data_IF_543130288271
#
_entry.id   IF_543130288271
#
_cell.length_a   1.000
_cell.length_b   1.000
_cell.length_c   1.000
_cell.angle_alpha   90.00
_cell.angle_beta   90.00
_cell.angle_gamma   90.00
#
_symmetry.space_group_name_H-M   'P 1'
#
loop_
_entity.id
_entity.type
_entity.pdbx_description
1 polymer ?
#
# COMPACT_ATOMS: atom_id res chain seq x y z
N UNK A 1 1.32 15.50 15.45
CA UNK A 1 1.94 14.47 15.63
C UNK A 1 1.58 13.81 14.72
N UNK A 2 2.14 12.61 14.06
CA UNK A 2 1.78 11.95 12.78
C UNK A 2 0.35 12.60 11.93
N UNK A 3 0.83 13.96 11.96
CA UNK A 3 0.00 14.09 10.91
C UNK A 3 -0.03 13.75 9.03
N UNK A 4 0.69 13.35 8.51
CA UNK A 4 0.52 12.77 7.27
C UNK A 4 0.89 11.15 7.48
N UNK A 5 -0.09 10.19 7.36
CA UNK A 5 -0.08 8.93 7.54
C UNK A 5 -0.11 8.30 5.91
N UNK A 6 1.07 6.99 5.74
CA UNK A 6 0.96 6.57 4.29
C UNK A 6 0.67 4.74 4.74
N UNK A 7 -0.36 4.71 3.95
CA UNK A 7 -0.82 3.09 3.49
C UNK A 7 -0.96 3.05 2.61
N UNK A 8 -0.27 1.49 2.70
CA UNK A 8 -0.13 0.96 1.26
C UNK A 8 -1.07 -0.25 1.40
N UNK A 9 -2.21 -0.10 0.21
CA UNK A 9 -2.90 -1.53 -0.02
C UNK A 9 -2.35 -1.95 -1.61
N UNK A 10 -2.92 -3.15 -1.27
CA UNK A 10 -3.15 -4.40 -2.54
C UNK A 10 -4.04 -5.25 -2.84
N UNK A 11 -4.97 -4.75 -2.26
CA UNK A 11 -6.64 -5.24 -2.20
C UNK A 11 -6.75 -6.28 -1.36
N UNK A 12 -5.87 -6.58 -0.64
CA UNK A 12 -5.71 -7.83 0.15
C UNK A 12 -6.87 -7.53 1.33
N UNK A 13 -7.19 -8.24 2.48
CA UNK A 13 -8.18 -8.59 3.33
C UNK A 13 -7.36 -7.71 4.57
N UNK A 14 -5.52 -7.89 4.75
CA UNK A 14 -5.23 -7.80 5.75
C UNK A 14 -4.60 -6.03 5.19
N UNK A 15 -4.31 -5.77 4.35
CA UNK A 15 -4.44 -4.50 4.07
C UNK A 15 -5.57 -3.06 4.30
N UNK A 16 -6.65 -4.31 3.97
CA UNK A 16 -7.80 -3.06 4.33
C UNK A 16 -7.82 -3.17 5.84
N UNK A 17 -7.62 -4.23 6.79
CA UNK A 17 -7.72 -3.98 8.01
C UNK A 17 -6.35 -2.88 8.88
N UNK A 18 -5.22 -2.59 8.12
CA UNK A 18 -4.24 -1.60 8.15
C UNK A 18 -4.66 -0.29 7.64
N UNK A 19 -5.66 -0.09 6.74
CA UNK A 19 -6.57 0.96 6.41
C UNK A 19 -7.42 1.40 7.20
N UNK A 20 -8.59 0.76 8.20
CA UNK A 20 -9.17 0.52 8.88
C UNK A 20 -8.64 1.04 10.11
N UNK A 21 -7.50 0.77 10.61
CA UNK A 21 -6.38 0.65 11.90
C UNK A 21 -5.91 2.74 11.79
N UNK A 22 -5.62 2.82 10.48
CA UNK A 22 -5.26 4.31 9.89
C UNK A 22 -6.39 5.12 10.10
N UNK A 23 -6.93 4.95 9.48
CA UNK A 23 -8.47 5.73 9.63
C UNK A 23 -8.99 6.34 11.49
N UNK A 24 -8.94 5.17 12.46
CA UNK A 24 -9.02 5.35 13.83
C UNK A 24 -7.58 6.35 13.75
N UNK A 25 -6.63 5.63 13.73
CA UNK A 25 -5.68 6.97 14.24
C UNK A 25 -6.17 8.57 13.48
N UNK A 26 -6.29 8.46 12.14
CA UNK A 26 -6.39 9.60 11.55
C UNK A 26 -7.45 10.79 12.39
N UNK A 27 -8.71 9.93 12.58
CA UNK A 27 -9.49 10.39 13.78
C UNK A 27 -9.02 11.17 15.02
N UNK A 28 -8.42 9.97 15.28
CA UNK A 28 -8.00 10.37 16.69
C UNK A 28 -6.97 11.94 16.67
N UNK A 29 -6.06 11.97 16.11
CA UNK A 29 -4.73 12.59 15.72
C UNK A 29 -5.15 13.68 14.61
N UNK A 30 -6.44 13.58 14.55
CA UNK A 30 -6.51 15.03 13.19
C UNK A 30 -5.26 14.94 11.79
N UNK A 31 -5.19 13.32 11.85
CA UNK A 31 -4.07 13.20 10.92
C UNK A 31 -4.71 13.02 9.41
N UNK A 32 -4.19 13.28 8.26
CA UNK A 32 -4.34 13.30 7.00
C UNK A 32 -3.77 11.68 6.38
N UNK A 33 -4.16 11.05 5.18
CA UNK A 33 -3.56 9.75 5.18
C UNK A 33 -3.33 9.62 3.39
N UNK A 34 -2.30 9.29 3.05
CA UNK A 34 -2.31 9.07 1.35
C UNK A 34 -2.09 7.68 1.60
N UNK A 35 -3.15 7.07 0.72
CA UNK A 35 -3.24 5.55 0.27
C UNK A 35 -1.78 5.30 -1.43
N UNK A 36 -1.44 4.42 -1.23
CA UNK A 36 -0.76 4.13 -2.54
C UNK A 36 -1.02 2.88 -3.07
N UNK A 37 -0.62 2.27 -3.99
CA UNK A 37 -0.60 1.08 -4.90
C UNK A 37 0.66 0.78 -5.48
N UNK A 38 1.29 -0.48 -5.72
CA UNK A 38 2.77 -0.39 -6.32
C UNK A 38 2.16 -1.67 -7.13
N UNK A 39 2.08 -0.93 -8.95
CA UNK A 39 1.76 -1.91 -9.38
C UNK A 39 3.26 -2.55 -10.02
N UNK A 40 3.56 -3.68 -9.74
CA UNK A 40 4.73 -4.36 -9.68
C UNK A 40 4.36 -5.85 -10.72
N UNK A 41 3.38 -6.59 -10.84
CA UNK A 41 3.48 -7.55 -11.51
C UNK A 41 4.00 -7.94 -12.34
N UNK A 42 4.83 -9.14 -12.68
CA UNK A 42 5.66 -9.59 -13.66
C UNK A 42 5.09 -10.33 -14.52
N UNK A 43 5.07 -10.12 -16.01
CA UNK A 43 4.28 -11.17 -16.56
C UNK A 43 5.07 -12.30 -17.35
N UNK A 44 3.93 -13.00 -17.12
CA UNK A 44 5.01 -14.74 -17.43
C UNK A 44 5.95 -14.53 -18.77
N UNK A 45 7.36 -15.06 -18.89
CA UNK A 45 8.04 -15.41 -19.81
C UNK A 45 7.74 -16.05 -20.68
N UNK A 46 7.92 -15.94 -21.97
CA UNK A 46 7.35 -16.01 -23.30
C UNK A 46 5.79 -15.61 -23.79
N UNK A 47 5.72 -14.41 -23.37
CA UNK A 47 4.52 -13.62 -23.91
C UNK A 47 5.05 -12.68 -24.87
N UNK A 48 4.02 -12.74 -25.89
CA UNK A 48 4.05 -11.70 -27.12
C UNK A 48 4.01 -9.99 -26.37
N UNK A 49 4.89 -8.75 -27.11
CA UNK A 49 4.60 -7.61 -26.61
C UNK A 49 3.03 -7.43 -26.21
N UNK A 50 2.37 -7.34 -27.11
CA UNK A 50 0.66 -7.42 -27.30
C UNK A 50 0.01 -8.22 -25.83
N UNK A 51 0.84 -9.04 -25.27
CA UNK A 51 0.17 -9.84 -24.25
C UNK A 51 0.46 -8.84 -23.42
N UNK A 52 1.92 -8.60 -23.06
CA UNK A 52 2.64 -7.94 -22.33
C UNK A 52 1.72 -6.99 -21.66
N UNK A 53 1.72 -5.48 -23.09
CA UNK A 53 0.87 -4.86 -22.86
C UNK A 53 -0.37 -4.81 -22.38
N UNK A 54 -1.67 -5.93 -22.47
CA UNK A 54 -2.58 -6.17 -22.32
C UNK A 54 -2.70 -6.25 -20.63
N UNK A 55 -1.63 -7.42 -20.27
CA UNK A 55 -1.34 -7.15 -18.43
C UNK A 55 -1.09 -6.37 -18.17
N UNK A 56 -0.44 -5.22 -18.56
CA UNK A 56 0.29 -3.97 -17.81
C UNK A 56 -0.74 -3.08 -17.41
N UNK A 57 -1.80 -3.00 -18.58
CA UNK A 57 -3.14 -2.52 -18.36
C UNK A 57 -4.34 -2.83 -17.72
N UNK A 58 -4.31 -4.21 -17.74
CA UNK A 58 -5.22 -4.98 -16.84
C UNK A 58 -4.47 -4.65 -15.04
N UNK A 59 -3.38 -4.26 -15.12
CA UNK A 59 -2.54 -4.13 -13.72
C UNK A 59 -3.20 -2.80 -13.07
N UNK A 60 -2.42 -2.26 -14.21
CA UNK A 60 -3.00 -0.79 -13.75
C UNK A 60 -4.54 -0.07 -13.37
N UNK A 61 -5.19 -0.95 -14.32
CA UNK A 61 -6.78 -0.55 -13.85
C UNK A 61 -7.24 -1.37 -12.51
N UNK A 62 -6.79 -2.32 -12.59
CA UNK A 62 -7.30 -3.21 -11.22
C UNK A 62 -6.55 -2.45 -9.75
N UNK A 63 -5.13 -1.80 -10.28
CA UNK A 63 -4.41 -1.06 -9.34
C UNK A 63 -5.16 0.19 -8.75
N UNK A 64 -5.81 1.03 -9.82
CA UNK A 64 -7.01 2.13 -10.03
C UNK A 64 -8.21 1.64 -9.01
N UNK A 65 -8.67 0.50 -9.29
CA UNK A 65 -9.55 0.42 -8.55
C UNK A 65 -9.42 0.23 -6.64
N UNK A 66 -8.26 -0.21 -6.68
CA UNK A 66 -7.97 -0.45 -5.39
C UNK A 66 -7.99 0.81 -4.80
N UNK A 67 -6.97 1.58 -5.51
CA UNK A 67 -6.75 2.77 -4.70
C UNK A 67 -7.95 4.04 -4.60
N UNK A 68 -9.03 3.76 -5.81
CA UNK A 68 -10.41 4.30 -5.54
C UNK A 68 -11.32 3.97 -4.22
N UNK A 69 -11.03 2.76 -4.51
CA UNK A 69 -12.11 2.01 -3.25
C UNK A 69 -11.31 2.24 -1.71
N UNK A 70 -9.92 2.51 -1.64
CA UNK A 70 -9.46 2.73 -0.23
C UNK A 70 -9.94 4.38 0.05
N UNK A 71 -9.23 5.16 -1.15
CA UNK A 71 -9.62 6.48 -1.00
C UNK A 71 -11.02 6.75 -0.70
N UNK A 72 -11.52 5.83 -1.13
CA UNK A 72 -13.25 6.33 -1.24
C UNK A 72 -13.94 6.24 0.61
N UNK A 73 -13.29 4.90 1.07
CA UNK A 73 -13.46 4.36 2.36
C UNK A 73 -12.83 5.28 3.62
N UNK A 74 -11.79 6.46 2.89
CA UNK A 74 -11.28 7.27 3.86
C UNK A 74 -12.08 8.23 3.72
N UNK A 75 -12.40 8.52 2.73
CA UNK A 75 -13.43 10.16 2.21
C UNK A 75 -14.52 9.68 3.30
N UNK A 76 -15.06 9.44 3.42
CA UNK A 76 -16.77 8.66 3.79
C UNK A 76 -16.42 9.09 5.58
N UNK A 77 -15.11 9.22 6.10
CA UNK A 77 -15.12 9.35 7.57
C UNK A 77 -14.81 10.75 8.09
N UNK A 78 -14.97 11.33 6.53
CA UNK A 78 -14.53 12.92 6.80
C UNK A 78 -12.80 13.36 7.14
N UNK A 79 -11.66 12.22 6.24
CA UNK A 79 -10.91 12.55 7.02
C UNK A 79 -9.99 12.71 5.29
N UNK A 80 -9.21 14.01 5.12
CA UNK A 80 -8.42 14.39 4.17
C UNK A 80 -7.55 13.21 3.52
N UNK A 81 -7.84 12.93 2.22
CA UNK A 81 -7.04 11.58 1.69
C UNK A 81 -6.71 11.98 0.38
N UNK A 82 -5.47 11.57 -0.23
CA UNK A 82 -5.31 11.48 -1.26
C UNK A 82 -4.98 10.04 -1.91
N UNK A 83 -4.10 9.81 -3.16
CA UNK A 83 -3.83 8.31 -3.27
C UNK A 83 -2.48 8.29 -4.74
N UNK A 84 -1.70 7.63 -4.38
CA UNK A 84 -0.94 7.56 -5.70
C UNK A 84 -1.04 5.93 -6.32
N UNK A 85 -0.69 6.10 -7.45
CA UNK A 85 -0.24 4.98 -8.14
C UNK A 85 1.07 4.79 -8.58
N UNK A 86 1.68 4.01 -8.31
CA UNK A 86 3.17 3.73 -8.52
C UNK A 86 3.26 2.22 -9.87
N UNK A 87 3.56 3.06 -10.55
CA UNK A 87 3.92 1.79 -11.84
C UNK A 87 5.50 1.37 -11.07
N UNK A 88 6.00 -0.26 -10.98
CA UNK A 88 7.00 -0.52 -11.01
C UNK A 88 7.26 -2.31 -10.68
N UNK A 89 6.97 -2.27 -12.36
CA UNK A 89 6.90 -3.92 -12.73
C UNK A 89 8.52 -4.63 -12.39
N UNK A 90 8.14 -5.89 -12.06
CA UNK A 90 9.11 -6.59 -11.60
C UNK A 90 9.78 -6.30 -10.04
N UNK A 91 9.68 -5.34 -9.72
CA UNK A 91 10.58 -4.52 -8.39
C UNK A 91 9.50 -5.15 -7.49
N UNK A 92 10.09 -5.27 -6.05
CA UNK A 92 9.57 -5.88 -4.68
C UNK A 92 9.09 -3.92 -4.51
N UNK A 93 7.29 -4.13 -3.64
CA UNK A 93 6.64 -2.89 -3.39
C UNK A 93 7.42 -2.31 -2.39
N UNK A 94 7.76 -2.77 -1.19
CA UNK A 94 8.60 -2.09 -0.25
C UNK A 94 8.86 -1.17 -0.11
N UNK A 95 10.18 -0.93 -1.59
CA UNK A 95 11.17 -0.11 -1.63
C UNK A 95 10.65 0.67 -2.29
N UNK A 96 9.11 1.39 -3.03
CA UNK A 96 8.68 1.99 -3.55
C UNK A 96 7.75 3.01 -2.09
N UNK A 97 7.37 1.68 -1.17
CA UNK A 97 6.87 2.46 -0.13
C UNK A 97 7.88 3.12 0.70
N UNK A 98 8.89 2.69 0.51
CA UNK A 98 9.58 3.87 1.94
C UNK A 98 9.83 4.97 1.35
N UNK A 99 9.82 4.97 -0.36
CA UNK A 99 10.67 5.97 -1.21
C UNK A 99 9.51 6.87 -1.18
N UNK A 100 8.00 6.63 -0.83
CA UNK A 100 6.86 7.22 -0.88
C UNK A 100 7.02 8.53 0.31
N UNK A 101 7.54 7.55 1.62
CA UNK A 101 7.59 7.98 2.64
C UNK A 101 8.39 9.29 2.97
N UNK A 102 9.46 8.91 1.88
CA UNK A 102 10.60 10.16 2.60
C UNK A 102 10.06 11.39 1.56
N UNK A 103 9.28 10.96 0.14
CA UNK A 103 8.97 12.12 -0.63
C UNK A 103 7.67 13.07 -0.15
N UNK A 104 6.96 11.94 0.16
CA UNK A 104 5.44 12.98 0.73
C UNK A 104 5.74 13.21 2.38
N UNK A 105 6.54 13.59 2.71
CA UNK A 105 7.27 13.48 4.64
C UNK A 105 6.13 12.90 5.12
N UNK A 106 5.86 11.48 5.15
CA UNK A 106 5.26 10.69 5.73
C UNK A 106 5.43 10.45 7.47
N UNK A 107 5.12 10.64 8.42
CA UNK A 107 5.32 10.71 9.98
C UNK A 107 4.94 9.74 10.53
N UNK A 108 4.30 8.56 9.54
CA UNK A 108 3.91 7.09 10.36
C UNK A 108 3.51 6.36 8.80
N UNK A 109 4.44 5.23 9.10
CA UNK A 109 3.41 4.18 8.18
C UNK A 109 2.43 3.13 8.26
N UNK A 110 1.15 2.21 8.00
CA UNK A 110 0.42 2.07 8.79
C UNK A 110 0.44 0.59 7.18
N UNK A 111 0.51 -0.59 7.78
CA UNK A 111 0.54 -1.58 6.81
C UNK A 111 0.51 -2.94 7.37
N UNK A 112 -0.15 -3.70 6.30
CA UNK A 112 -0.07 -5.38 6.98
C UNK A 112 1.15 -6.09 7.17
N UNK A 113 0.99 -7.45 7.76
CA UNK A 113 2.33 -7.79 8.13
C UNK A 113 2.75 -9.02 7.05
N UNK A 114 1.53 -8.61 5.92
CA UNK A 114 1.52 -9.94 4.78
C UNK A 114 0.61 -9.00 3.91
N UNK A 115 0.86 -8.84 2.37
CA UNK A 115 0.02 -9.05 0.81
C UNK A 115 -0.53 -10.19 0.76
N UNK A 116 -0.69 -9.81 -0.61
CA UNK A 116 -1.26 -10.82 -1.39
C UNK A 116 -0.77 -12.43 -1.73
N UNK A 117 0.51 -12.18 -1.25
CA UNK A 117 1.38 -13.45 -1.36
C UNK A 117 0.70 -14.79 -0.82
N UNK A 118 -0.20 -14.37 0.26
CA UNK A 118 -0.76 -15.58 1.09
C UNK A 118 0.13 -16.38 2.29
N UNK A 119 1.26 -15.58 2.45
CA UNK A 119 2.40 -16.30 3.30
C UNK A 119 1.70 -16.48 4.95
N UNK A 120 2.39 -17.38 5.49
CA UNK A 120 1.69 -17.56 6.41
C UNK A 120 2.02 -16.98 7.65
N UNK A 121 0.81 -16.96 8.36
CA UNK A 121 0.47 -16.08 9.58
C UNK A 121 1.86 -15.96 10.60
N UNK A 122 2.82 -16.85 10.36
CA UNK A 122 3.87 -16.61 11.25
C UNK A 122 5.01 -15.89 10.61
N UNK A 123 5.19 -15.62 9.62
CA UNK A 123 5.92 -15.03 8.72
C UNK A 123 5.47 -13.59 8.38
N UNK A 124 6.54 -12.71 8.90
CA UNK A 124 6.31 -11.17 8.14
C UNK A 124 6.62 -11.11 6.57
N UNK A 125 5.58 -10.75 5.68
CA UNK A 125 5.89 -10.60 4.28
C UNK A 125 7.33 -9.85 4.06
N UNK A 126 7.83 -10.12 3.08
CA UNK A 126 9.02 -9.47 2.52
C UNK A 126 9.00 -7.93 2.43
N UNK A 127 7.79 -7.78 1.82
CA UNK A 127 6.95 -5.90 1.51
C UNK A 127 7.48 -5.66 3.52
N UNK A 128 6.74 -6.21 4.27
CA UNK A 128 6.27 -5.20 5.12
C UNK A 128 7.86 -5.39 6.25
N UNK A 129 8.53 -6.51 5.96
CA UNK A 129 9.93 -6.82 6.31
C UNK A 129 11.14 -5.31 5.75
N UNK A 130 10.90 -5.59 4.62
CA UNK A 130 11.25 -4.57 3.83
C UNK A 130 11.09 -3.41 4.73
N UNK A 131 10.06 -2.42 4.53
CA UNK A 131 9.02 -1.58 4.87
C UNK A 131 10.20 -1.12 6.63
N UNK A 132 9.71 -2.22 7.46
CA UNK A 132 10.69 -1.70 9.02
C UNK A 132 11.87 -2.18 8.97
N UNK A 133 12.91 -2.46 8.30
CA UNK A 133 14.24 -2.48 8.22
C UNK A 133 14.62 -1.07 7.64
N UNK A 134 14.36 -0.21 6.78
CA UNK A 134 14.26 0.67 5.68
C UNK A 134 13.68 1.97 6.24
N UNK A 135 12.36 2.49 6.87
CA UNK A 135 11.40 3.17 6.60
C UNK A 135 12.32 4.35 7.65
N UNK A 136 12.16 5.50 7.23
CA UNK A 136 12.43 6.83 8.16
C UNK A 136 11.95 7.14 9.42
N UNK A 137 10.27 6.44 9.21
CA UNK A 137 9.82 6.53 10.06
C UNK A 137 8.77 5.77 10.72
N UNK A 138 8.69 6.31 12.05
CA UNK A 138 7.47 4.36 12.70
C UNK A 138 6.57 3.90 12.01
N UNK A 139 6.92 2.52 12.35
CA UNK A 139 5.43 1.64 10.98
C UNK A 139 5.07 0.96 12.48
N UNK A 140 3.72 1.28 12.02
CA UNK A 140 2.66 0.25 12.99
C UNK A 140 2.38 -0.82 11.68
N UNK A 141 2.51 -2.12 12.36
CA UNK A 141 1.94 -3.17 11.25
C UNK A 141 0.97 -3.68 12.19
N UNK A 142 0.07 -4.11 11.33
CA UNK A 142 -1.37 -4.84 11.39
C UNK A 142 -1.25 -5.98 11.13
N UNK A 143 -1.26 -6.71 11.98
CA UNK A 143 -1.55 -8.67 11.79
C UNK A 143 -2.89 -9.05 11.39
N UNK A 144 -3.43 -9.58 10.50
CA UNK A 144 -4.37 -10.72 10.64
C UNK A 144 -5.05 -11.54 11.16
N UNK A 145 -6.45 -11.09 11.69
CA UNK A 145 -7.30 -11.76 12.30
C UNK A 145 -7.15 -12.98 11.83
#
# INVERSE_FOLDING_TARGET
MYQNILVPVDGSDIAGQALREAIRLARSLSSRIRVIHIVNGTPPPDCTPSVIEELITQQRSTGESIVHEAKTAVRSTGIEVDNRLIEALGEPAGKFVVAEANDWPAHLIVCGTHGRSGLKRLLMGSDAEYIVRHSPVPVLLVRGS
#
